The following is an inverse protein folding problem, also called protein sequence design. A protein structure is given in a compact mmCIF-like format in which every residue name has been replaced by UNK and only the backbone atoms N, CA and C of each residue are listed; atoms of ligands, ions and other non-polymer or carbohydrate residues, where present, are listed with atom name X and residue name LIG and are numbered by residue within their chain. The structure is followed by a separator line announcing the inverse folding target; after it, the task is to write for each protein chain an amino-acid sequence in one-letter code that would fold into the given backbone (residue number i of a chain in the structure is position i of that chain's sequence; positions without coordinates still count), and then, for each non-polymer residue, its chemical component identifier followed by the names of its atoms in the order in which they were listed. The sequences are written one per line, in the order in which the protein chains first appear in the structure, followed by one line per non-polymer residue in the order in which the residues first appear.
data_IF_888787245197
#
_entry.id   IF_888787245197
#
_cell.length_a   1.000
_cell.length_b   1.000
_cell.length_c   1.000
_cell.angle_alpha   90.00
_cell.angle_beta   90.00
_cell.angle_gamma   90.00
#
_symmetry.space_group_name_H-M   'P 1'
#
loop_
_entity.id
_entity.type
_entity.pdbx_description
1 polymer ?
#
# COMPACT_ATOMS: atom_id res chain seq x y z
N UNK A 1 -2.97 14.05 -6.86
CA UNK A 1 -3.63 14.39 -5.75
C UNK A 1 -4.16 12.65 -5.46
N UNK A 2 -4.44 12.19 -4.54
CA UNK A 2 -5.22 10.97 -3.92
C UNK A 2 -6.53 11.21 -3.33
N UNK A 3 -7.16 10.24 -3.88
CA UNK A 3 -9.01 10.07 -3.74
C UNK A 3 -9.37 8.95 -3.23
N UNK A 4 -9.89 8.78 -2.20
CA UNK A 4 -10.50 7.64 -1.33
C UNK A 4 -11.81 7.44 -1.63
N UNK A 5 -12.25 6.98 -2.89
CA UNK A 5 -13.76 6.96 -2.70
C UNK A 5 -14.52 5.38 -2.70
N UNK A 6 -13.77 4.50 -2.73
CA UNK A 6 -14.08 2.73 -2.66
C UNK A 6 -12.89 2.52 -2.06
N UNK A 7 -12.70 2.00 -0.65
CA UNK A 7 -11.33 1.57 -0.03
C UNK A 7 -11.54 -0.05 -0.42
N UNK A 8 -12.31 -0.65 -1.10
CA UNK A 8 -12.18 -1.88 -1.26
C UNK A 8 -12.09 -2.02 -3.14
N UNK A 9 -11.00 -2.39 -3.52
CA UNK A 9 -11.08 -2.14 -5.19
C UNK A 9 -10.73 -3.84 -5.78
N UNK A 10 -10.34 -4.67 -4.87
CA UNK A 10 -10.11 -5.83 -5.25
C UNK A 10 -8.40 -6.03 -6.14
N UNK A 11 -8.08 -5.11 -6.49
CA UNK A 11 -7.03 -4.99 -7.63
C UNK A 11 -5.82 -5.58 -6.44
N UNK A 12 -5.64 -5.96 -5.07
CA UNK A 12 -4.42 -6.38 -4.28
C UNK A 12 -5.09 -8.30 -4.33
N UNK A 13 -5.96 -8.68 -5.09
CA UNK A 13 -6.43 -10.17 -4.31
C UNK A 13 -5.19 -10.96 -4.64
N UNK A 14 -4.54 -11.16 -5.94
CA UNK A 14 -3.42 -12.18 -6.64
C UNK A 14 -2.48 -11.21 -5.93
N UNK A 15 -2.60 -11.09 -4.89
CA UNK A 15 -1.04 -11.00 -4.07
C UNK A 15 0.18 -9.97 -4.61
N UNK A 16 -0.64 -8.95 -5.09
CA UNK A 16 0.01 -7.62 -6.23
C UNK A 16 -0.10 -6.23 -5.74
N UNK A 17 0.53 -5.55 -5.10
CA UNK A 17 -0.29 -3.61 -5.08
C UNK A 17 0.64 -3.01 -6.04
N UNK A 18 -0.16 -1.65 -6.32
CA UNK A 18 0.65 -0.65 -7.14
C UNK A 18 1.37 0.58 -6.41
N UNK A 19 2.75 0.44 -6.77
CA UNK A 19 3.59 1.87 -6.09
C UNK A 19 2.96 2.82 -6.77
N UNK A 20 3.07 3.93 -6.13
CA UNK A 20 2.69 5.49 -6.18
C UNK A 20 2.97 5.84 -8.47
N UNK A 21 4.19 4.93 -8.63
CA UNK A 21 4.80 5.58 -10.21
C UNK A 21 3.42 4.22 -11.05
N UNK A 22 2.47 3.68 -10.51
CA UNK A 22 2.06 2.63 -11.17
C UNK A 22 2.45 1.39 -11.28
N UNK A 23 3.81 1.39 -11.22
CA UNK A 23 4.71 -0.25 -11.09
C UNK A 23 3.93 -1.07 -9.80
N UNK A 24 3.09 -2.36 -10.69
CA UNK A 24 2.64 -3.58 -9.92
C UNK A 24 3.71 -4.46 -9.41
N UNK A 25 4.38 -4.43 -7.75
CA UNK A 25 4.82 -5.39 -7.12
C UNK A 25 4.58 -6.51 -5.89
N UNK A 26 4.94 -7.17 -5.98
CA UNK A 26 4.43 -8.31 -4.77
C UNK A 26 4.00 -7.44 -3.62
N UNK A 27 2.88 -8.04 -2.60
CA UNK A 27 2.84 -7.43 -1.14
C UNK A 27 4.10 -7.44 -0.45
N UNK A 28 5.18 -8.38 -0.59
CA UNK A 28 6.18 -8.43 0.22
C UNK A 28 7.20 -8.08 -0.29
N UNK A 29 7.22 -6.79 -1.37
CA UNK A 29 8.24 -6.12 -1.87
C UNK A 29 8.90 -5.50 -0.70
N UNK A 30 10.14 -4.66 -0.50
CA UNK A 30 10.96 -4.52 0.16
C UNK A 30 9.93 -2.54 0.35
N UNK A 31 10.24 -2.50 -0.52
CA UNK A 31 9.46 -1.36 -0.62
C UNK A 31 7.95 -1.14 -0.06
N UNK A 32 7.45 -2.04 -0.09
CA UNK A 32 5.84 -2.52 0.78
C UNK A 32 6.08 -2.17 1.77
N UNK A 33 6.54 -3.03 2.39
CA UNK A 33 7.53 -3.57 3.57
C UNK A 33 7.66 -1.91 4.68
N UNK A 34 8.74 -1.06 3.56
CA UNK A 34 8.94 -0.11 4.30
C UNK A 34 8.08 1.01 4.76
N UNK A 35 7.16 1.63 3.59
CA UNK A 35 6.32 2.54 4.49
C UNK A 35 4.59 1.84 4.76
N UNK A 36 5.04 0.22 4.69
CA UNK A 36 4.21 -0.26 6.13
C UNK A 36 4.15 -0.37 7.24
N UNK A 37 5.51 -0.45 7.34
CA UNK A 37 6.26 0.05 8.97
C UNK A 37 6.42 1.58 9.37
N UNK A 38 5.93 2.31 8.17
CA UNK A 38 5.84 4.05 8.84
C UNK A 38 4.24 3.81 8.49
N UNK A 39 3.37 3.40 8.26
CA UNK A 39 2.41 3.65 8.42
C UNK A 39 1.84 3.10 9.87
N UNK A 40 2.46 1.64 10.87
CA UNK A 40 2.46 1.15 11.31
C UNK A 40 2.55 2.05 12.98
N UNK A 41 4.02 3.07 12.39
CA UNK A 41 4.22 3.82 13.54
C UNK A 41 3.72 4.70 13.46
N UNK A 42 3.39 5.67 12.40
CA UNK A 42 2.14 6.31 12.38
C UNK A 42 0.76 6.26 13.57
N UNK A 43 0.33 5.37 12.95
CA UNK A 43 -0.89 5.01 13.71
C UNK A 43 -0.64 4.79 15.34
N UNK A 44 0.32 4.37 15.43
CA UNK A 44 0.78 4.24 16.84
C UNK A 44 1.33 6.01 17.53
N UNK A 45 1.35 6.67 17.32
CA UNK A 45 1.79 8.32 17.31
C UNK A 45 0.35 9.07 17.23
N UNK A 46 -0.63 8.48 16.53
CA UNK A 46 -1.32 9.47 16.86
C UNK A 46 -1.51 10.66 16.07
#
# INVERSE_FOLDING_TARGET
MVSLDKIYTRGGDEGKTSLGSGERVAKHNLRVAAYGTSDEANAVIG
#
